data_IF_113448140041
#
_entry.id   IF_113448140041
#
_cell.length_a   1.000
_cell.length_b   1.000
_cell.length_c   1.000
_cell.angle_alpha   90.00
_cell.angle_beta   90.00
_cell.angle_gamma   90.00
#
_symmetry.space_group_name_H-M   'P 1'
#
loop_
_entity.id
_entity.type
_entity.pdbx_description
1 polymer ?
#
# COMPACT_ATOMS: atom_id res chain seq x y z
N UNK A 1 13.74 16.72 -0.60
CA UNK A 1 14.42 15.76 -0.45
C UNK A 1 14.19 14.19 -0.28
N UNK A 2 14.36 13.32 -0.98
CA UNK A 2 14.40 11.77 -0.85
C UNK A 2 15.55 11.16 -0.07
N UNK A 3 14.89 10.56 1.29
CA UNK A 3 15.88 9.42 1.82
C UNK A 3 15.53 8.25 1.84
N UNK A 4 16.28 7.27 1.97
CA UNK A 4 15.62 5.73 1.77
C UNK A 4 16.37 5.34 3.32
N UNK A 5 15.77 4.28 3.40
CA UNK A 5 16.22 3.51 4.89
C UNK A 5 18.08 2.98 4.50
N UNK A 6 18.66 3.11 5.26
CA UNK A 6 19.84 2.08 5.31
C UNK A 6 20.02 0.85 4.91
N UNK A 7 20.79 0.34 4.13
CA UNK A 7 20.28 -1.29 3.32
C UNK A 7 20.40 -2.53 4.29
N UNK A 8 19.40 -2.87 4.53
CA UNK A 8 18.80 -4.02 5.05
C UNK A 8 18.45 -3.85 6.91
N UNK A 9 18.15 -2.76 6.75
CA UNK A 9 17.21 -1.69 7.68
C UNK A 9 16.02 -1.60 6.87
N UNK A 10 15.28 -1.74 8.07
CA UNK A 10 13.67 -1.39 7.86
C UNK A 10 12.87 -1.45 8.97
N UNK A 11 11.61 -1.50 8.95
CA UNK A 11 10.55 -0.97 10.23
C UNK A 11 10.92 0.95 10.93
N UNK A 12 9.84 0.85 12.13
CA UNK A 12 9.16 1.68 12.44
C UNK A 12 10.99 2.86 13.03
N UNK A 13 11.72 2.23 13.43
CA UNK A 13 12.71 3.10 14.27
C UNK A 13 13.51 3.43 12.76
N UNK A 14 14.34 2.82 12.15
CA UNK A 14 14.83 3.21 11.42
C UNK A 14 14.48 4.39 10.29
N UNK A 15 12.69 4.02 10.08
CA UNK A 15 12.23 4.96 9.35
C UNK A 15 12.57 6.60 10.12
N UNK A 16 12.08 6.50 11.69
CA UNK A 16 11.80 7.51 12.38
C UNK A 16 13.29 8.09 12.53
N UNK A 17 14.13 7.51 12.53
CA UNK A 17 15.47 8.00 12.79
C UNK A 17 16.21 8.95 11.63
N UNK A 18 15.81 8.29 9.99
CA UNK A 18 15.65 9.37 8.90
C UNK A 18 14.95 10.10 8.96
N UNK A 19 13.14 10.28 9.07
CA UNK A 19 12.72 11.64 9.14
C UNK A 19 13.13 12.65 10.20
N UNK A 20 13.69 11.97 11.25
CA UNK A 20 14.53 13.14 12.59
C UNK A 20 16.01 13.75 12.01
N UNK A 21 16.24 12.63 11.29
CA UNK A 21 17.98 13.49 10.52
C UNK A 21 17.65 14.29 9.57
N UNK A 22 16.38 13.90 8.29
CA UNK A 22 15.97 14.83 7.53
C UNK A 22 15.52 16.71 7.83
N UNK A 23 14.23 16.34 9.07
CA UNK A 23 13.83 17.27 9.63
C UNK A 23 15.45 18.16 10.35
N UNK A 24 15.93 17.87 10.77
CA UNK A 24 16.80 18.41 11.58
C UNK A 24 17.93 19.31 10.14
N UNK A 25 18.22 18.79 9.19
CA UNK A 25 19.06 18.99 7.73
C UNK A 25 18.34 19.82 7.00
N UNK A 26 17.35 20.00 6.87
CA UNK A 26 16.06 20.65 5.89
C UNK A 26 14.74 21.17 6.22
N UNK A 27 15.64 22.58 7.39
CA UNK A 27 14.70 23.02 8.10
C UNK A 27 13.43 23.65 7.24
N UNK A 28 13.47 23.78 6.09
CA UNK A 28 12.15 24.31 5.28
C UNK A 28 11.55 23.42 5.03
N UNK A 29 11.39 21.82 5.20
CA UNK A 29 10.75 20.89 5.64
C UNK A 29 9.37 21.16 6.17
N UNK A 30 8.07 21.03 5.39
CA UNK A 30 6.63 21.72 5.60
C UNK A 30 5.55 20.55 6.01
N UNK A 31 6.03 19.61 5.09
CA UNK A 31 5.44 18.43 5.07
C UNK A 31 6.40 16.98 4.49
N UNK A 32 5.97 15.73 5.23
CA UNK A 32 6.71 14.70 4.93
C UNK A 32 5.43 13.46 4.39
N UNK A 33 6.26 13.23 3.27
CA UNK A 33 5.00 11.52 2.37
C UNK A 33 5.92 10.40 2.62
N UNK A 34 5.19 9.45 3.33
CA UNK A 34 5.73 8.37 3.21
C UNK A 34 5.12 7.37 2.66
N UNK A 35 6.27 6.81 1.51
CA UNK A 35 6.08 5.97 0.32
C UNK A 35 6.32 4.83 0.42
N UNK A 36 5.92 3.53 0.32
CA UNK A 36 6.58 2.14 0.37
C UNK A 36 5.53 1.42 -0.01
N UNK A 37 6.05 0.05 -0.36
CA UNK A 37 5.13 -1.30 -0.62
C UNK A 37 4.46 -1.53 0.58
N UNK A 38 3.08 -2.39 0.04
CA UNK A 38 2.45 -3.09 1.23
C UNK A 38 1.65 -4.29 0.89
N UNK A 39 1.08 -4.88 1.95
CA UNK A 39 0.76 -6.13 1.15
C UNK A 39 -0.97 -5.86 1.48
N UNK A 40 -1.80 -6.21 0.27
CA UNK A 40 -2.84 -5.71 0.27
C UNK A 40 -3.32 -6.50 0.95
N UNK A 41 -5.35 -6.22 1.61
CA UNK A 41 -6.22 -7.31 2.46
C UNK A 41 -7.48 -6.84 1.50
N UNK A 42 -7.57 -8.01 0.77
CA UNK A 42 -8.94 -7.47 -0.48
C UNK A 42 -10.03 -7.72 0.32
N UNK A 43 -10.84 -7.51 -0.17
CA UNK A 43 -12.62 -7.65 0.39
C UNK A 43 -13.80 -7.18 -0.48
N UNK A 44 -15.17 -8.17 -0.36
CA UNK A 44 -15.71 -8.11 -1.38
C UNK A 44 -16.06 -6.42 -1.90
N UNK A 45 -15.79 -5.62 -0.96
CA UNK A 45 -15.82 -3.95 -0.93
C UNK A 45 -14.65 -3.58 -1.81
N UNK A 46 -13.71 -3.78 -1.22
CA UNK A 46 -12.28 -3.28 -2.07
C UNK A 46 -11.35 -4.07 -2.55
N UNK A 47 -11.42 -4.39 -4.13
CA UNK A 47 -11.16 -5.31 -4.76
C UNK A 47 -9.33 -4.79 -5.14
N UNK A 48 -8.82 -5.25 -3.92
CA UNK A 48 -7.16 -4.43 -4.05
C UNK A 48 -6.59 -5.85 -4.80
N UNK A 49 -5.58 -4.97 -5.50
CA UNK A 49 -4.75 -6.02 -6.65
C UNK A 49 -3.60 -5.63 -7.07
N UNK A 50 -2.58 -6.53 -7.00
CA UNK A 50 -0.81 -6.04 -7.48
C UNK A 50 -0.97 -5.13 -8.46
N UNK A 51 -0.47 -4.01 -7.46
CA UNK A 51 0.22 -2.79 -8.60
C UNK A 51 -0.65 -1.85 -7.97
N UNK A 52 -2.10 -1.71 -7.54
CA UNK A 52 -2.56 -1.14 -6.70
C UNK A 52 -2.21 0.34 -5.92
N UNK A 53 -2.61 1.75 -6.03
CA UNK A 53 -1.74 2.61 -5.12
C UNK A 53 -2.60 2.66 -4.23
N UNK A 54 -2.37 3.10 -2.78
CA UNK A 54 -3.07 3.40 -1.64
C UNK A 54 -2.76 4.34 -1.03
N UNK A 55 -3.76 6.05 -1.18
CA UNK A 55 -3.73 6.83 -0.30
C UNK A 55 -4.13 6.40 1.10
N UNK A 56 -3.21 6.90 2.30
CA UNK A 56 -3.63 6.85 3.45
C UNK A 56 -4.69 8.04 3.64
N UNK A 57 -5.90 8.08 4.84
CA UNK A 57 -6.87 9.23 4.49
C UNK A 57 -7.41 9.14 5.88
N UNK A 58 -7.85 9.79 6.51
CA UNK A 58 -8.76 9.36 7.33
C UNK A 58 -10.16 8.79 7.98
N UNK A 59 -9.97 7.95 8.16
CA UNK A 59 -11.14 6.57 8.63
C UNK A 59 -11.65 6.30 9.76
N UNK A 60 -12.87 6.18 10.18
CA UNK A 60 -13.27 5.45 11.69
C UNK A 60 -12.63 6.08 13.11
N UNK A 61 -12.85 7.49 13.02
CA UNK A 61 -11.76 8.14 13.93
C UNK A 61 -10.20 7.91 14.05
N UNK A 62 -9.52 7.49 13.13
CA UNK A 62 -7.97 7.01 12.98
C UNK A 62 -7.52 8.28 11.94
N UNK A 63 -6.21 8.27 12.25
CA UNK A 63 -5.48 9.50 11.67
C UNK A 63 -4.61 8.57 10.14
N UNK A 64 -5.45 8.06 9.63
CA UNK A 64 -4.84 7.10 8.25
C UNK A 64 -4.42 6.02 8.22
N UNK A 65 -3.60 6.20 9.43
CA UNK A 65 -2.73 4.88 9.66
C UNK A 65 -3.19 4.38 10.91
N UNK A 66 -3.42 2.95 10.67
CA UNK A 66 -3.80 1.97 12.07
C UNK A 66 -2.64 1.51 12.73
N UNK A 67 -1.95 1.04 13.68
CA UNK A 67 -1.10 0.14 14.12
C UNK A 67 -1.52 -0.90 14.93
N UNK A 68 -1.84 -2.36 14.12
CA UNK A 68 -2.54 -2.97 14.52
C UNK A 68 -2.26 -3.93 15.88
N UNK A 69 -0.85 -3.85 15.39
CA UNK A 69 -0.05 -4.91 16.56
C UNK A 69 -0.06 -4.17 17.93
N UNK A 70 -0.25 -2.66 18.29
CA UNK A 70 0.03 -1.69 19.14
C UNK A 70 -1.09 -1.33 20.21
N UNK A 71 -0.81 -2.45 21.71
CA UNK A 71 -2.12 -2.03 22.39
C UNK A 71 -1.68 -2.77 23.20
N UNK A 72 -2.89 -3.49 24.30
CA UNK A 72 -3.01 -4.43 25.46
C UNK A 72 -3.97 -5.50 25.30
N UNK A 73 -2.90 -6.63 25.58
CA UNK A 73 -3.81 -7.80 26.03
C UNK A 73 -4.26 -8.00 26.93
N UNK A 74 -5.53 -8.06 27.29
CA UNK A 74 -6.00 -8.14 28.35
C UNK A 74 -6.72 -9.45 28.71
N UNK A 75 -6.73 -10.18 29.47
CA UNK A 75 -7.47 -11.65 29.82
C UNK A 75 -8.93 -11.62 29.53
N UNK A 76 -9.04 -12.75 29.12
CA UNK A 76 -10.79 -12.76 28.71
C UNK A 76 -11.29 -11.53 27.79
N UNK A 77 -10.41 -10.60 27.15
CA UNK A 77 -10.59 -9.57 26.41
C UNK A 77 -10.07 -9.73 24.94
N UNK A 78 -10.77 -9.00 24.27
CA UNK A 78 -9.98 -8.57 22.84
C UNK A 78 -8.75 -7.85 22.93
N UNK A 79 -8.19 -7.94 21.64
CA UNK A 79 -7.17 -6.83 22.42
C UNK A 79 -7.35 -5.46 22.05
N UNK A 80 -6.93 -4.78 22.79
CA UNK A 80 -7.51 -3.35 22.99
C UNK A 80 -6.41 -2.43 22.13
N UNK A 81 -6.64 -2.05 21.47
CA UNK A 81 -5.68 -1.38 20.38
C UNK A 81 -5.91 0.49 21.43
N UNK A 82 -4.03 0.87 21.97
CA UNK A 82 -4.27 1.92 23.07
C UNK A 82 -3.60 3.28 22.19
N UNK A 83 -3.28 2.76 20.98
CA UNK A 83 -2.48 4.19 19.94
C UNK A 83 -3.28 4.50 19.44
N UNK A 84 -3.11 6.08 18.99
CA UNK A 84 -3.44 6.73 17.63
C UNK A 84 -2.58 7.29 17.05
N UNK A 85 -2.28 7.17 15.35
CA UNK A 85 -1.14 7.88 15.16
C UNK A 85 -1.66 9.80 14.89
N UNK A 86 -0.67 10.63 14.49
CA UNK A 86 -1.43 11.81 13.89
C UNK A 86 -1.99 12.21 12.39
N UNK A 87 -2.91 12.20 12.36
CA UNK A 87 -3.83 12.91 11.02
C UNK A 87 -2.98 13.60 10.03
N UNK A 88 -3.01 13.09 9.10
CA UNK A 88 -3.11 14.11 7.90
C UNK A 88 -3.45 15.77 8.23
N UNK A 89 -2.41 16.63 7.99
CA UNK A 89 -3.29 18.01 7.82
C UNK A 89 -4.40 18.36 6.75
N UNK A 90 -5.18 19.36 7.47
CA UNK A 90 -6.42 19.79 6.95
C UNK A 90 -5.82 20.21 5.33
N UNK A 91 -4.81 21.07 4.92
CA UNK A 91 -4.18 21.04 3.83
C UNK A 91 -4.28 19.84 2.91
N UNK A 92 -3.49 18.69 2.70
CA UNK A 92 -3.06 17.87 2.49
C UNK A 92 -4.65 17.08 2.08
N UNK A 93 -5.64 17.00 2.85
CA UNK A 93 -6.77 16.66 2.77
C UNK A 93 -7.61 17.14 1.70
N UNK A 94 -7.18 18.21 1.44
CA UNK A 94 -8.25 19.15 0.71
C UNK A 94 -7.79 19.01 -0.22
N UNK A 95 -6.62 18.93 -0.87
CA UNK A 95 -5.48 18.76 -2.13
C UNK A 95 -5.89 17.22 -2.67
N UNK A 96 -5.86 16.53 -1.24
CA UNK A 96 -6.25 15.05 -1.54
C UNK A 96 -7.86 15.01 -2.44
N UNK A 97 -8.73 15.66 -1.84
CA UNK A 97 -9.81 15.53 -2.06
C UNK A 97 -10.69 16.34 -3.72
N UNK A 98 -9.27 17.24 -4.01
CA UNK A 98 -9.22 17.73 -5.63
C UNK A 98 -8.39 16.65 -6.81
N UNK A 99 -7.52 16.20 -6.26
CA UNK A 99 -6.97 14.97 -7.11
C UNK A 99 -7.73 13.58 -6.77
N UNK A 100 -8.83 13.48 -6.24
CA UNK A 100 -9.71 12.32 -6.14
C UNK A 100 -10.99 12.70 -7.23
N UNK A 101 -11.38 14.03 -7.32
CA UNK A 101 -12.26 14.39 -7.86
C UNK A 101 -11.59 14.44 -9.77
N UNK A 102 -10.57 14.49 -9.41
CA UNK A 102 -9.67 14.96 -10.86
C UNK A 102 -9.70 13.41 -11.47
N UNK A 103 -9.59 12.46 -10.92
CA UNK A 103 -8.99 11.31 -11.15
C UNK A 103 -10.67 10.65 -11.44
N UNK A 104 -11.38 11.17 -10.54
CA UNK A 104 -12.98 10.38 -11.01
C UNK A 104 -13.77 10.80 -12.25
N UNK A 105 -12.91 12.26 -12.60
CA UNK A 105 -13.51 12.80 -13.78
C UNK A 105 -12.93 12.37 -15.16
N UNK A 106 -11.44 12.44 -15.18
CA UNK A 106 -10.11 12.30 -15.97
C UNK A 106 -9.51 10.97 -16.44
N UNK A 107 -9.95 10.16 -14.99
CA UNK A 107 -8.50 9.30 -14.92
C UNK A 107 -7.49 9.38 -14.07
N UNK A 108 -6.22 8.92 -14.58
CA UNK A 108 -4.91 8.69 -14.55
C UNK A 108 -4.07 8.20 -14.97
N UNK A 109 -2.84 9.07 -15.14
CA UNK A 109 -1.73 8.61 -16.10
C UNK A 109 -0.62 7.84 -15.53
N UNK A 110 -1.14 7.25 -14.35
CA UNK A 110 -0.06 6.53 -13.80
C UNK A 110 0.50 5.16 -14.93
N UNK A 111 0.05 4.16 -15.31
CA UNK A 111 1.12 3.58 -15.85
C UNK A 111 1.77 4.47 -17.39
N UNK A 112 1.24 5.02 -18.00
CA UNK A 112 1.81 5.89 -18.99
C UNK A 112 3.37 6.41 -18.03
N UNK A 113 3.39 7.44 -16.98
CA UNK A 113 4.22 7.87 -16.85
C UNK A 113 5.40 6.74 -15.89
N UNK A 114 4.74 5.44 -15.47
CA UNK A 114 5.99 4.30 -15.32
C UNK A 114 6.19 4.23 -16.55
N UNK A 115 5.57 3.68 -17.55
CA UNK A 115 6.22 3.18 -18.87
C UNK A 115 7.34 3.99 -19.06
N UNK A 116 7.07 5.45 -18.99
CA UNK A 116 7.78 6.46 -19.96
C UNK A 116 9.08 6.65 -18.92
N UNK A 117 9.19 6.58 -17.37
CA UNK A 117 10.10 5.88 -16.55
C UNK A 117 10.88 4.73 -16.97
N UNK A 118 10.44 3.50 -17.37
CA UNK A 118 10.99 2.42 -17.51
C UNK A 118 11.98 2.43 -19.06
N UNK A 119 11.17 3.31 -20.40
CA UNK A 119 11.42 3.66 -21.43
C UNK A 119 12.92 4.08 -20.57
N UNK A 120 12.95 5.25 -20.05
CA UNK A 120 14.48 6.07 -19.81
C UNK A 120 15.11 5.38 -19.37
N UNK A 121 15.18 4.74 -18.49
CA UNK A 121 15.55 3.33 -17.93
C UNK A 121 15.67 2.13 -18.03
N UNK A 122 16.35 1.74 -19.27
CA UNK A 122 15.94 -0.10 -19.51
C UNK A 122 16.59 -0.80 -18.71
N UNK A 123 18.01 -0.47 -17.85
CA UNK A 123 17.68 -1.50 -17.41
C UNK A 123 17.39 -1.49 -15.74
N UNK A 124 15.94 -0.54 -15.47
CA UNK A 124 14.87 -0.98 -14.87
C UNK A 124 13.76 -1.76 -15.24
N UNK A 125 13.56 -1.99 -16.26
CA UNK A 125 12.48 -2.87 -16.63
C UNK A 125 12.52 -4.21 -15.73
N UNK A 126 13.39 -5.36 -16.37
CA UNK A 126 14.03 -6.74 -15.64
C UNK A 126 13.46 -6.45 -14.20
N UNK A 127 13.31 -5.48 -13.71
CA UNK A 127 13.46 -5.72 -11.65
C UNK A 127 12.01 -4.30 -11.56
N UNK A 128 11.48 -3.68 -12.09
CA UNK A 128 10.67 -2.74 -11.72
C UNK A 128 9.32 -2.50 -12.99
N UNK A 129 9.88 -3.70 -13.53
CA UNK A 129 7.97 -3.88 -14.46
C UNK A 129 6.90 -4.04 -13.69
N UNK A 130 5.91 -4.43 -14.21
CA UNK A 130 4.51 -4.61 -13.49
C UNK A 130 4.50 -5.99 -13.76
N UNK A 131 4.71 -7.00 -13.12
CA UNK A 131 4.00 -8.17 -13.11
C UNK A 131 2.87 -8.47 -14.43
N UNK A 132 3.20 -9.67 -15.22
CA UNK A 132 1.63 -10.19 -15.57
C UNK A 132 0.19 -10.38 -14.67
N UNK A 133 -1.21 -10.11 -15.30
CA UNK A 133 -1.70 -9.97 -14.40
C UNK A 133 -2.23 -11.33 -14.51
N UNK A 134 -1.97 -12.84 -14.72
CA UNK A 134 -2.26 -13.46 -14.19
C UNK A 134 -1.15 -13.76 -12.94
N UNK A 135 -0.24 -13.07 -12.54
CA UNK A 135 0.18 -13.36 -11.38
C UNK A 135 -0.32 -12.85 -10.04
N UNK A 136 -1.62 -11.68 -10.05
CA UNK A 136 -2.33 -11.51 -8.81
C UNK A 136 -3.35 -12.70 -9.16
N UNK A 137 -2.81 -13.61 -8.52
CA UNK A 137 -3.53 -14.51 -7.66
C UNK A 137 -4.13 -14.92 -6.40
N UNK A 138 -5.84 -14.58 -6.08
CA UNK A 138 -6.55 -14.71 -4.48
C UNK A 138 -6.82 -15.41 -4.46
N UNK A 139 -6.25 -16.16 -3.18
CA UNK A 139 -6.73 -17.66 -2.98
C UNK A 139 -7.58 -16.99 -2.00
N UNK A 140 -8.61 -18.22 -2.03
CA UNK A 140 -9.76 -18.36 -0.59
C UNK A 140 -9.13 -18.21 0.64
N UNK A 141 -9.72 -17.40 1.82
CA UNK A 141 -9.01 -17.67 3.03
C UNK A 141 -9.02 -19.13 3.84
N UNK A 142 -9.55 -19.61 3.46
CA UNK A 142 -9.48 -21.33 3.76
C UNK A 142 -8.56 -21.83 3.49
N UNK A 143 -7.63 -21.84 2.30
CA UNK A 143 -6.55 -22.43 1.58
C UNK A 143 -5.47 -22.21 2.73
N UNK A 144 -4.94 -23.48 3.21
CA UNK A 144 -3.35 -22.91 3.65
C UNK A 144 -2.79 -23.41 2.83
N UNK A 145 -1.62 -22.27 2.97
CA UNK A 145 -0.39 -22.29 2.43
C UNK A 145 0.66 -22.64 2.59
N UNK A 146 1.74 -23.82 1.81
CA UNK A 146 2.65 -24.32 2.11
C UNK A 146 3.82 -23.44 3.20
N UNK A 147 4.12 -23.44 3.87
CA UNK A 147 5.56 -22.99 4.97
C UNK A 147 6.48 -23.68 3.70
N UNK A 148 6.93 -22.55 2.37
CA UNK A 148 8.19 -22.74 1.70
C UNK A 148 8.66 -21.54 1.66
N UNK A 149 10.13 -21.68 1.14
CA UNK A 149 10.91 -20.05 0.66
C UNK A 149 10.11 -19.50 -0.49
N UNK A 150 9.57 -20.54 -1.36
CA UNK A 150 9.50 -20.74 -3.22
C UNK A 150 8.08 -19.37 -2.93
N UNK A 151 7.70 -18.92 -3.98
CA UNK A 151 6.62 -17.72 -4.39
C UNK A 151 5.39 -18.75 -4.00
N UNK A 152 4.66 -18.03 -3.96
CA UNK A 152 2.61 -19.28 -3.01
C UNK A 152 1.93 -19.50 -5.10
N UNK A 153 2.65 -18.72 -6.22
CA UNK A 153 2.36 -18.93 -7.18
C UNK A 153 3.17 -20.64 -7.94
N UNK A 154 4.05 -21.03 -7.42
CA UNK A 154 4.67 -22.14 -7.36
C UNK A 154 4.43 -23.08 -6.63
N UNK A 155 4.01 -22.82 -5.54
CA UNK A 155 3.84 -24.00 -4.79
C UNK A 155 1.86 -24.31 -4.25
N UNK A 156 1.50 -23.48 -4.30
CA UNK A 156 0.12 -23.33 -4.16
C UNK A 156 -0.61 -23.92 -5.42
N UNK A 157 -2.03 -24.42 -4.75
CA UNK A 157 -2.74 -25.34 -6.26
C UNK A 157 -2.75 -24.58 -6.62
N UNK A 158 -2.87 -24.62 -8.60
CA UNK A 158 -3.51 -23.75 -9.19
C UNK A 158 -5.24 -24.09 -9.45
N UNK A 159 -6.01 -24.86 -8.83
CA UNK A 159 -7.09 -25.52 -9.34
C UNK A 159 -7.62 -23.71 -9.17
N UNK A 160 -9.03 -24.08 -10.10
CA UNK A 160 -9.89 -23.00 -9.91
C UNK A 160 -10.99 -23.08 -8.71
N UNK A 161 -10.67 -24.06 -8.36
CA UNK A 161 -11.15 -24.24 -7.06
C UNK A 161 -10.92 -23.72 -5.44
N UNK A 162 -9.13 -23.03 -5.80
CA UNK A 162 -8.91 -23.02 -4.41
C UNK A 162 -8.84 -20.92 -4.42
N UNK A 163 -9.07 -20.41 -5.88
CA UNK A 163 -8.48 -19.22 -6.28
C UNK A 163 -10.35 -18.31 -6.50
N UNK A 164 -10.47 -17.02 -5.48
CA UNK A 164 -11.71 -16.18 -6.30
C UNK A 164 -11.54 -15.53 -7.49
N UNK A 165 -12.80 -15.88 -8.02
CA UNK A 165 -12.89 -15.26 -9.30
C UNK A 165 -13.40 -13.88 -9.40
N UNK A 166 -12.26 -13.17 -10.19
CA UNK A 166 -12.05 -11.43 -10.18
C UNK A 166 -12.14 -11.19 -11.59
N UNK A 167 -13.60 -10.51 -11.67
CA UNK A 167 -13.65 -10.07 -12.82
C UNK A 167 -12.37 -9.20 -13.69
N UNK A 168 -12.40 -8.82 -14.24
CA UNK A 168 -11.45 -8.36 -15.23
C UNK A 168 -11.67 -6.54 -15.31
N UNK A 169 -11.40 -5.44 -14.88
CA UNK A 169 -11.47 -4.77 -14.76
C UNK A 169 -12.08 -4.03 -16.13
N UNK A 170 -12.94 -2.77 -16.21
CA UNK A 170 -13.42 -2.45 -17.19
C UNK A 170 -12.82 -1.36 -17.65
N UNK A 171 -13.39 -0.80 -19.15
CA UNK A 171 -12.93 0.53 -19.04
C UNK A 171 -12.98 1.58 -18.49
N UNK A 172 -14.05 1.28 -17.73
CA UNK A 172 -14.45 2.60 -16.76
C UNK A 172 -13.83 2.73 -15.44
N UNK A 173 -12.62 1.31 -15.16
CA UNK A 173 -12.05 1.03 -14.06
C UNK A 173 -10.90 1.59 -14.24
N UNK A 174 -10.25 1.83 -13.31
CA UNK A 174 -8.71 2.57 -13.02
C UNK A 174 -8.24 0.93 -13.11
N UNK A 175 -6.88 0.89 -13.44
CA UNK A 175 -6.01 -0.07 -13.46
C UNK A 175 -4.24 0.45 -13.89
N UNK A 176 -3.47 0.50 -12.89
CA UNK A 176 -4.18 0.24 -10.75
C UNK A 176 -4.98 1.11 -11.02
N UNK A 177 -5.63 0.81 -9.80
CA UNK A 177 -6.68 1.34 -9.02
C UNK A 177 -6.23 2.28 -7.66
N UNK A 178 -6.79 3.28 -7.34
CA UNK A 178 -6.72 4.36 -5.74
C UNK A 178 -7.55 3.78 -4.90
N UNK A 179 -6.56 3.43 -3.96
CA UNK A 179 -7.95 3.27 -2.82
C UNK A 179 -7.39 4.04 -1.90
N UNK A 180 -8.57 4.96 -1.27
CA UNK A 180 -8.65 5.98 -0.03
C UNK A 180 -9.04 5.14 0.83
N UNK A 181 -7.84 5.39 2.53
CA UNK A 181 -8.11 4.70 3.20
C UNK A 181 -7.34 4.40 4.34
N UNK A 182 -7.96 3.94 5.64
CA UNK A 182 -6.98 3.11 6.68
C UNK A 182 -5.78 2.39 6.26
N UNK A 183 -4.32 2.69 6.63
CA UNK A 183 -3.47 1.42 6.12
C UNK A 183 -3.18 1.01 7.47
N UNK A 184 -3.16 -0.11 7.35
CA UNK A 184 -2.77 -0.56 8.68
C UNK A 184 -1.19 -0.88 8.49
N UNK A 185 -0.89 -0.83 9.88
CA UNK A 185 0.90 -0.84 9.85
C UNK A 185 1.38 -1.84 11.45
N UNK A 186 2.48 -2.48 11.17
CA UNK A 186 2.96 -3.69 12.46
C UNK A 186 4.65 -3.41 12.12
N UNK A 187 4.99 -3.54 13.65
CA UNK A 187 6.65 -3.58 13.61
C UNK A 187 7.22 -4.70 13.20
#
# INVERSE_FOLDING_TARGET
VMAVLPKSEYGTTSAATVARDMLRSFPNIRFGLMVGIGGGAPSAKHDIRLGDVIVSTRGSGKGGVFQYDYGKAIQEHAFVTTGSLNQPPQLLLTALSGLEAEYELEGHQLNAHVDRALEQWPRLRQKYSRPPADSDRLYRSDIVHPDSSDGCADVCSNDPACLVDRKERGEQEDDPAIHYGLVASAN
#
